data_IF_424029714142
#
_entry.id   IF_424029714142
#
_cell.length_a   1.000
_cell.length_b   1.000
_cell.length_c   1.000
_cell.angle_alpha   90.00
_cell.angle_beta   90.00
_cell.angle_gamma   90.00
#
_symmetry.space_group_name_H-M   'P 1'
#
loop_
_entity.id
_entity.type
_entity.pdbx_description
1 polymer ?
#
# COMPACT_ATOMS: atom_id res chain seq x y z
N UNK A 1 15.45 4.17 -10.95
CA UNK A 1 13.79 4.53 -10.69
C UNK A 1 13.04 4.21 -11.73
N UNK A 2 12.92 3.64 -13.18
CA UNK A 2 11.98 3.01 -14.05
C UNK A 2 10.85 2.22 -13.48
N UNK A 3 11.24 1.08 -12.73
CA UNK A 3 9.62 0.97 -11.69
C UNK A 3 8.49 1.64 -11.11
N UNK A 4 8.93 2.85 -10.73
CA UNK A 4 8.04 3.74 -10.33
C UNK A 4 6.97 4.58 -11.60
N UNK A 5 7.63 4.70 -12.82
CA UNK A 5 7.15 5.21 -13.43
C UNK A 5 6.05 3.77 -14.76
N UNK A 6 5.81 2.74 -13.96
CA UNK A 6 5.24 1.69 -14.77
C UNK A 6 3.70 2.01 -14.23
N UNK A 7 2.87 2.21 -15.41
CA UNK A 7 1.21 2.18 -15.49
C UNK A 7 0.76 1.04 -14.13
N UNK A 8 -0.10 1.35 -13.11
CA UNK A 8 -0.48 0.50 -12.41
C UNK A 8 -1.11 -0.49 -12.68
N UNK A 9 -1.79 -0.36 -13.86
CA UNK A 9 -2.57 -1.98 -14.79
C UNK A 9 -1.66 -3.09 -14.94
N UNK A 10 -0.23 -2.41 -15.36
CA UNK A 10 0.83 -3.41 -15.34
C UNK A 10 1.00 -4.38 -14.45
N UNK A 11 1.00 -4.07 -13.13
CA UNK A 11 1.20 -4.87 -12.47
C UNK A 11 -0.21 -5.58 -11.97
N UNK A 12 -1.08 -5.26 -12.56
CA UNK A 12 -2.75 -6.53 -12.20
C UNK A 12 -2.25 -7.39 -13.76
N UNK A 13 -1.48 -7.13 -14.89
CA UNK A 13 -1.52 -7.57 -16.28
C UNK A 13 -0.39 -9.14 -15.43
N UNK A 14 0.19 -8.38 -14.98
CA UNK A 14 2.13 -9.00 -14.35
C UNK A 14 1.20 -10.30 -13.12
N UNK A 15 0.23 -9.64 -12.16
CA UNK A 15 -0.62 -10.65 -11.21
C UNK A 15 -1.39 -11.75 -11.78
N UNK A 16 -2.13 -10.99 -13.12
CA UNK A 16 -3.00 -12.29 -13.62
C UNK A 16 -1.69 -13.05 -14.38
N UNK A 17 -1.05 -12.89 -15.13
CA UNK A 17 0.53 -13.81 -15.92
C UNK A 17 0.94 -14.70 -14.81
N UNK A 18 1.50 -14.21 -13.88
CA UNK A 18 2.46 -14.85 -12.57
C UNK A 18 1.78 -15.46 -11.57
N UNK A 19 0.75 -14.83 -10.79
CA UNK A 19 0.39 -15.74 -9.91
C UNK A 19 -1.37 -16.49 -9.85
N UNK A 20 -1.90 -15.57 -11.26
CA UNK A 20 -3.09 -16.86 -11.17
C UNK A 20 -3.11 -17.91 -12.52
N UNK A 21 -1.79 -17.24 -13.33
CA UNK A 21 -2.17 -18.66 -14.33
C UNK A 21 -0.76 -19.33 -13.99
N UNK A 22 0.46 -18.72 -13.59
CA UNK A 22 1.65 -19.78 -12.96
C UNK A 22 1.69 -20.63 -12.10
N UNK A 23 1.15 -19.63 -10.88
CA UNK A 23 1.12 -20.31 -9.61
C UNK A 23 -0.29 -20.59 -9.19
N UNK A 24 -1.64 -20.75 -10.25
CA UNK A 24 -2.43 -21.67 -10.00
C UNK A 24 -3.38 -20.69 -9.10
N UNK A 25 -2.79 -19.71 -8.66
CA UNK A 25 -3.52 -18.97 -7.42
C UNK A 25 -5.33 -18.38 -7.52
N UNK A 26 -6.21 -18.65 -6.73
CA UNK A 26 -7.77 -18.32 -7.39
C UNK A 26 -8.18 -16.60 -7.65
N UNK A 27 -8.65 -16.65 -8.22
CA UNK A 27 -9.07 -14.78 -9.07
C UNK A 27 -9.76 -14.61 -7.95
N UNK A 28 -10.09 -13.12 -8.07
CA UNK A 28 -10.20 -12.45 -7.01
C UNK A 28 -10.18 -12.84 -5.65
N UNK A 29 -8.87 -13.52 -5.45
CA UNK A 29 -8.44 -13.83 -4.15
C UNK A 29 -7.68 -12.55 -3.20
N UNK A 30 -8.50 -12.43 -2.00
CA UNK A 30 -7.16 -11.09 -1.11
C UNK A 30 -5.96 -11.22 -1.13
N UNK A 31 -5.27 -12.66 -1.56
CA UNK A 31 -3.82 -12.78 -1.46
C UNK A 31 -3.47 -12.41 -2.36
N UNK A 32 -3.83 -12.79 -3.39
CA UNK A 32 -3.48 -12.33 -4.98
C UNK A 32 -3.63 -10.53 -4.89
N UNK A 33 -4.50 -9.78 -4.51
CA UNK A 33 -4.63 -8.34 -4.45
C UNK A 33 -3.74 -8.08 -3.97
N UNK A 34 -3.14 -8.44 -2.69
CA UNK A 34 -2.01 -7.84 -1.58
C UNK A 34 -0.49 -8.23 -2.18
N UNK A 35 -0.53 -9.47 -2.91
CA UNK A 35 0.58 -9.38 -3.38
C UNK A 35 0.71 -8.66 -5.13
N UNK A 36 -0.18 -8.36 -5.77
CA UNK A 36 0.37 -7.35 -7.15
C UNK A 36 0.00 -6.00 -6.54
N UNK A 37 -0.66 -5.26 -5.30
CA UNK A 37 -0.52 -4.24 -4.22
C UNK A 37 1.00 -4.00 -3.70
N UNK A 38 1.37 -5.51 -3.50
CA UNK A 38 2.72 -4.90 -2.64
C UNK A 38 3.64 -4.69 -3.78
N UNK A 39 3.60 -5.52 -4.92
CA UNK A 39 4.80 -4.90 -6.09
C UNK A 39 4.65 -3.42 -6.34
N UNK A 40 3.27 -3.41 -6.65
CA UNK A 40 3.15 -2.02 -7.17
C UNK A 40 4.08 -0.61 -5.75
N UNK A 41 3.54 -1.18 -5.02
CA UNK A 41 3.68 0.04 -3.78
C UNK A 41 5.68 -0.02 -3.60
N UNK A 42 6.02 -1.26 -3.47
CA UNK A 42 7.75 -1.82 -3.17
C UNK A 42 8.56 -0.92 -4.03
N UNK A 43 8.39 -0.43 -5.06
CA UNK A 43 9.24 0.74 -5.61
C UNK A 43 9.41 1.98 -4.88
N UNK A 44 7.80 2.74 -4.47
CA UNK A 44 7.49 3.76 -4.08
C UNK A 44 8.28 3.63 -2.32
N UNK A 45 8.37 2.27 -1.57
CA UNK A 45 8.67 2.12 -0.48
C UNK A 45 9.87 2.47 -0.10
N UNK A 46 11.06 1.43 -1.36
CA UNK A 46 12.44 1.52 -1.61
C UNK A 46 12.91 3.09 -1.57
N UNK A 47 12.07 3.72 -2.38
CA UNK A 47 12.53 5.13 -3.04
C UNK A 47 12.72 5.88 -1.40
N UNK A 48 11.55 6.00 -1.02
CA UNK A 48 11.24 6.91 0.08
C UNK A 48 12.23 6.46 1.59
N UNK A 49 12.09 4.95 1.67
CA UNK A 49 12.99 4.83 2.73
C UNK A 49 14.31 5.09 2.56
N UNK A 50 15.00 5.20 1.09
CA UNK A 50 16.27 5.13 0.95
C UNK A 50 16.70 6.65 0.44
N UNK A 51 15.80 7.69 0.67
CA UNK A 51 16.02 8.87 0.40
C UNK A 51 15.78 9.03 2.31
N UNK A 52 14.64 8.51 3.15
CA UNK A 52 15.06 8.79 4.49
C UNK A 52 16.16 8.47 4.89
N UNK A 53 16.81 7.41 4.98
CA UNK A 53 18.08 7.01 5.34
C UNK A 53 18.83 7.67 4.56
N UNK A 54 18.92 8.31 3.74
CA UNK A 54 20.24 9.10 3.49
C UNK A 54 20.49 10.61 3.73
N UNK A 55 19.19 10.81 4.57
CA UNK A 55 18.66 12.15 5.32
C UNK A 55 19.52 11.90 6.58
N UNK A 56 19.77 10.97 6.77
CA UNK A 56 20.84 10.77 8.03
C UNK A 56 22.02 11.21 8.30
N UNK A 57 22.69 12.37 8.72
CA UNK A 57 24.09 12.65 8.29
C UNK A 57 25.39 12.12 9.23
N UNK A 58 26.10 11.43 8.23
CA UNK A 58 26.86 10.19 8.86
C UNK A 58 27.37 10.58 10.48
N UNK A 59 27.63 12.06 10.41
CA UNK A 59 28.03 11.93 12.02
C UNK A 59 27.41 11.73 13.38
N UNK A 60 25.72 11.24 12.94
CA UNK A 60 25.10 10.83 13.80
C UNK A 60 25.47 9.13 14.71
N UNK A 61 25.88 8.45 13.55
CA UNK A 61 26.40 7.02 13.11
C UNK A 61 27.20 7.04 13.91
N UNK A 62 28.01 8.19 13.80
CA UNK A 62 29.74 8.27 14.01
C UNK A 62 29.40 8.25 15.63
N UNK A 63 28.74 9.11 15.94
CA UNK A 63 28.79 9.90 17.32
C UNK A 63 27.99 8.29 18.29
N UNK A 64 27.34 7.88 18.00
CA UNK A 64 26.63 6.76 18.71
C UNK A 64 27.69 5.33 18.81
N UNK A 65 28.59 5.54 17.70
CA UNK A 65 29.61 4.49 17.64
C UNK A 65 30.66 4.65 18.54
N UNK A 66 30.98 6.07 18.46
CA UNK A 66 31.97 6.94 19.89
C UNK A 66 31.89 7.06 20.84
N UNK A 67 30.43 6.64 21.58
CA UNK A 67 29.54 6.47 22.59
C UNK A 67 29.40 4.88 22.84
N UNK A 68 30.14 4.05 22.35
CA UNK A 68 29.80 2.46 22.46
C UNK A 68 28.49 1.76 22.04
N UNK A 69 27.53 2.17 21.15
CA UNK A 69 26.84 1.68 20.49
C UNK A 69 27.29 0.46 19.53
N UNK A 70 26.68 -0.19 19.29
CA UNK A 70 26.91 -1.58 18.69
C UNK A 70 26.70 -0.70 16.87
N UNK A 71 27.03 -1.45 15.68
CA UNK A 71 26.41 -0.82 14.35
C UNK A 71 24.93 -1.34 14.29
N UNK A 72 24.36 -2.02 15.13
CA UNK A 72 23.17 -2.74 14.85
C UNK A 72 22.01 -1.53 15.66
N UNK A 73 22.68 -1.51 17.26
CA UNK A 73 22.26 -0.59 18.01
C UNK A 73 22.02 1.06 17.55
N UNK A 74 23.01 1.10 16.63
CA UNK A 74 23.13 2.46 15.96
C UNK A 74 21.68 2.94 14.70
N UNK A 75 22.17 1.53 13.51
CA UNK A 75 20.85 1.36 12.85
C UNK A 75 19.22 1.63 13.55
N UNK A 76 19.26 0.56 14.10
CA UNK A 76 17.77 0.47 14.58
C UNK A 76 17.28 1.59 15.82
N UNK A 77 18.17 2.31 16.53
CA UNK A 77 17.56 3.20 16.88
C UNK A 77 17.50 4.30 16.67
N UNK A 78 18.44 4.81 15.62
CA UNK A 78 18.77 6.31 15.26
C UNK A 78 18.16 6.52 13.12
N UNK A 79 18.81 5.21 12.80
CA UNK A 79 18.41 5.35 11.13
C UNK A 79 17.18 4.82 11.17
N UNK A 80 16.50 3.93 11.06
CA UNK A 80 15.63 2.80 11.10
C UNK A 80 14.56 3.64 11.58
N UNK A 81 14.54 3.99 12.36
CA UNK A 81 12.85 4.77 12.72
C UNK A 81 12.43 5.97 11.77
N UNK A 82 13.43 6.66 11.18
CA UNK A 82 13.37 7.39 9.53
C UNK A 82 12.48 6.99 8.98
N UNK A 83 12.81 6.09 8.47
CA UNK A 83 11.82 4.80 7.43
C UNK A 83 10.82 4.68 7.08
N UNK A 84 10.58 4.61 8.06
CA UNK A 84 9.00 4.06 9.19
C UNK A 84 8.17 5.13 8.06
N UNK A 85 7.97 5.79 8.04
CA UNK A 85 7.03 7.24 7.81
C UNK A 85 6.94 7.02 6.21
N UNK A 86 8.02 6.87 5.51
CA UNK A 86 7.59 6.28 4.01
C UNK A 86 7.15 5.05 3.65
N UNK A 87 7.09 4.23 4.56
CA UNK A 87 6.28 2.87 4.05
C UNK A 87 5.26 3.13 4.66
N UNK A 88 4.61 3.64 5.28
CA UNK A 88 2.96 4.05 6.29
C UNK A 88 2.66 4.88 4.60
N UNK A 89 3.35 5.44 3.99
CA UNK A 89 2.23 6.27 3.03
C UNK A 89 2.59 5.67 1.59
N UNK A 90 3.39 4.59 1.42
CA UNK A 90 3.64 3.63 0.72
C UNK A 90 1.65 2.80 0.35
N UNK A 91 1.29 2.34 1.79
CA UNK A 91 0.51 1.56 2.15
C UNK A 91 -0.81 2.33 2.05
N UNK A 92 -0.95 3.43 2.25
CA UNK A 92 -1.94 4.31 2.22
C UNK A 92 -2.14 4.71 0.70
N UNK A 93 -1.40 4.87 0.03
CA UNK A 93 -1.39 4.80 -1.62
C UNK A 93 -2.18 3.91 -2.12
N UNK A 94 -1.33 1.96 -1.86
CA UNK A 94 -1.90 1.28 -2.29
C UNK A 94 -3.51 0.79 -1.89
N UNK A 95 -4.16 1.41 -0.94
CA UNK A 95 -5.49 1.35 -0.83
C UNK A 95 -6.56 2.32 -1.21
N UNK A 96 -6.21 3.05 -2.45
CA UNK A 96 -6.73 3.96 -3.16
C UNK A 96 -6.37 3.34 -4.83
N UNK A 97 -5.54 2.54 -4.84
CA UNK A 97 -5.64 1.55 -6.21
C UNK A 97 -6.44 0.65 -6.61
N UNK A 98 -6.73 1.22 -8.05
CA UNK A 98 -8.52 0.00 -8.15
C UNK A 98 -8.22 -0.70 -9.50
N UNK A 99 -6.88 0.13 -10.73
CA UNK A 99 -6.82 -0.44 -12.11
C UNK A 99 -6.54 -2.00 -11.87
N UNK A 100 -5.47 -2.07 -11.11
CA UNK A 100 -4.75 -3.79 -11.10
C UNK A 100 -5.61 -4.68 -10.00
N UNK A 101 -6.30 -4.26 -9.53
CA UNK A 101 -7.07 -4.77 -8.94
C UNK A 101 -8.56 -5.55 -9.91
N UNK A 102 -9.15 -4.78 -10.16
CA UNK A 102 -9.89 -5.26 -11.82
C UNK A 102 -9.37 -6.02 -12.67
N UNK A 103 -8.02 -5.96 -13.19
CA UNK A 103 -7.44 -6.94 -13.72
C UNK A 103 -7.57 -8.49 -13.12
N UNK A 104 -7.55 -8.51 -11.88
CA UNK A 104 -7.25 -9.81 -11.26
C UNK A 104 -8.29 -10.26 -11.11
N UNK A 105 -9.55 -9.54 -12.00
CA UNK A 105 -10.60 -10.26 -11.27
C UNK A 105 -11.60 -9.88 -9.98
N UNK A 106 -10.82 -8.82 -9.44
CA UNK A 106 -11.84 -8.35 -8.11
C UNK A 106 -12.92 -7.83 -8.38
N UNK A 107 -13.49 -8.20 -9.43
CA UNK A 107 -15.33 -7.25 -9.80
C UNK A 107 -16.18 -8.94 -9.95
N UNK A 108 -15.92 -9.85 -9.09
CA UNK A 108 -16.91 -10.66 -8.41
C UNK A 108 -17.93 -10.40 -7.55
N UNK A 109 -19.07 -11.07 -7.53
CA UNK A 109 -20.38 -10.96 -6.99
C UNK A 109 -19.83 -11.37 -5.73
N UNK A 110 -19.86 -10.87 -4.62
CA UNK A 110 -19.81 -11.65 -3.63
C UNK A 110 -21.19 -11.53 -2.51
N UNK A 111 -21.25 -13.08 -2.49
CA UNK A 111 -22.61 -13.23 -1.43
C UNK A 111 -22.36 -13.19 -0.12
N UNK A 112 -21.15 -13.90 0.00
CA UNK A 112 -20.71 -14.49 1.60
C UNK A 112 -19.78 -13.74 1.79
N UNK A 113 -19.23 -13.13 2.90
CA UNK A 113 -18.23 -13.25 3.40
C UNK A 113 -16.99 -13.82 3.97
N UNK A 114 -15.92 -13.70 2.90
CA UNK A 114 -14.81 -14.74 2.59
C UNK A 114 -14.17 -14.84 4.07
N UNK A 115 -13.58 -16.04 4.34
CA UNK A 115 -13.56 -16.56 5.68
C UNK A 115 -11.68 -16.68 5.28
N UNK A 116 -11.29 -16.35 4.25
CA UNK A 116 -9.84 -17.36 3.84
C UNK A 116 -9.15 -16.06 3.28
N UNK A 117 -7.83 -15.92 2.76
CA UNK A 117 -7.25 -14.94 2.16
C UNK A 117 -7.40 -15.78 0.56
N UNK A 118 -7.58 -17.27 0.52
CA UNK A 118 -7.86 -18.05 -1.27
C UNK A 118 -8.99 -17.66 -1.38
N UNK A 119 -10.28 -17.44 -0.54
CA UNK A 119 -12.00 -17.23 -1.11
C UNK A 119 -11.89 -15.62 -1.76
N UNK A 120 -12.98 -16.37 -2.52
CA UNK A 120 -13.35 -14.58 -3.33
C UNK A 120 -13.80 -13.42 -2.69
N UNK A 121 -13.27 -12.41 -2.99
CA UNK A 121 -13.24 -11.37 -2.41
C UNK A 121 -13.15 -9.96 -3.31
N UNK A 122 -13.90 -8.75 -2.78
CA UNK A 122 -13.87 -7.42 -3.40
C UNK A 122 -13.41 -7.03 -2.50
N UNK A 123 -12.72 -5.02 -2.87
CA UNK A 123 -12.37 -3.95 -2.40
C UNK A 123 -13.48 -3.12 -2.44
N UNK A 124 -13.22 -1.97 -1.58
CA UNK A 124 -14.05 -1.14 -1.61
C UNK A 124 -13.75 -0.18 -3.12
N UNK A 125 -12.48 0.10 -3.50
CA UNK A 125 -12.45 1.64 -4.85
C UNK A 125 -13.37 0.40 -5.96
N UNK A 126 -13.23 -1.04 -6.23
CA UNK A 126 -13.33 -1.66 -7.04
C UNK A 126 -14.98 -1.72 -7.25
N UNK A 127 -15.69 -1.78 -6.31
CA UNK A 127 -17.06 -1.79 -5.99
C UNK A 127 -17.82 -0.13 -6.32
N UNK A 128 -17.06 0.75 -5.84
CA UNK A 128 -16.96 2.02 -5.61
C UNK A 128 -17.04 2.12 -7.64
N UNK A 129 -16.23 1.68 -8.37
CA UNK A 129 -15.98 1.78 -9.76
C UNK A 129 -17.43 0.92 -10.32
N UNK A 130 -17.48 -0.26 -10.07
CA UNK A 130 -19.06 -0.92 -10.11
C UNK A 130 -20.16 -0.57 -10.17
N UNK A 131 -20.67 0.35 -8.94
CA UNK A 131 -22.06 0.76 -8.64
C UNK A 131 -22.34 2.57 -9.19
N UNK A 132 -20.86 2.88 -9.52
CA UNK A 132 -20.86 4.61 -10.51
C UNK A 132 -21.41 4.12 -11.53
N UNK A 133 -21.14 2.97 -12.49
CA UNK A 133 -21.59 2.72 -13.39
C UNK A 133 -23.28 2.47 -13.88
N UNK A 134 -23.89 1.86 -12.76
CA UNK A 134 -25.32 1.17 -12.56
C UNK A 134 -26.05 2.49 -12.38
N UNK A 135 -27.70 2.93 -13.56
CA UNK A 135 -27.93 3.59 -13.28
C UNK A 135 -29.32 4.15 -12.56
N UNK A 136 -29.43 2.72 -11.69
CA UNK A 136 -29.98 3.06 -10.27
C UNK A 136 -29.79 3.90 -9.21
N UNK A 137 -30.92 5.03 -8.94
CA UNK A 137 -30.63 5.54 -8.27
C UNK A 137 -29.94 5.57 -6.42
N UNK A 138 -30.54 3.69 -5.96
CA UNK A 138 -30.17 3.21 -5.07
C UNK A 138 -28.57 2.94 -4.75
N UNK A 139 -27.74 3.03 -6.29
CA UNK A 139 -26.78 2.29 -6.75
C UNK A 139 -25.94 3.84 -6.18
N UNK A 140 -26.62 4.95 -7.07
CA UNK A 140 -25.61 6.30 -6.65
C UNK A 140 -25.40 6.54 -4.67
N UNK A 141 -26.54 6.73 -4.32
CA UNK A 141 -26.31 6.83 -3.06
C UNK A 141 -25.26 5.74 -2.02
N UNK A 142 -25.58 5.23 -2.47
CA UNK A 142 -24.16 3.30 -2.01
C UNK A 142 -22.92 3.94 -2.63
N UNK A 143 -22.79 4.45 -3.91
CA UNK A 143 -21.28 4.83 -4.37
C UNK A 143 -20.91 6.36 -3.69
N UNK A 144 -21.73 7.11 -2.96
CA UNK A 144 -21.35 8.28 -2.38
C UNK A 144 -21.24 7.58 -0.82
N UNK A 145 -21.62 7.20 0.01
CA UNK A 145 -21.48 6.35 1.06
C UNK A 145 -19.87 5.76 0.99
N UNK A 146 -19.92 4.78 -0.13
CA UNK A 146 -18.45 3.74 -0.34
C UNK A 146 -17.49 5.12 -0.30
N UNK A 147 -17.21 6.08 -1.35
CA UNK A 147 -16.61 7.20 -1.67
C UNK A 147 -16.15 7.88 -0.27
N UNK A 148 -17.12 7.94 0.95
CA UNK A 148 -17.25 8.78 2.13
C UNK A 148 -16.43 8.23 3.00
N UNK A 149 -16.90 7.20 3.05
CA UNK A 149 -15.93 6.03 4.30
C UNK A 149 -14.36 5.32 3.52
N UNK A 150 -14.29 5.31 2.31
CA UNK A 150 -12.76 5.28 1.60
C UNK A 150 -11.98 6.55 1.58
N UNK A 151 -12.68 7.59 1.79
CA UNK A 151 -12.00 9.11 2.15
C UNK A 151 -11.87 8.90 3.36
N UNK A 152 -12.32 8.59 4.28
CA UNK A 152 -11.89 8.68 6.14
C UNK A 152 -11.01 8.17 6.34
N UNK A 153 -10.98 6.55 5.31
CA UNK A 153 -10.01 5.87 6.38
C UNK A 153 -8.30 6.00 5.14
N UNK A 154 -8.63 6.98 4.28
CA UNK A 154 -7.29 7.43 3.47
C UNK A 154 -6.71 8.70 3.99
N UNK A 155 -8.05 9.51 4.59
CA UNK A 155 -7.21 10.77 5.53
C UNK A 155 -6.60 10.28 6.59
N UNK A 156 -7.49 9.00 7.46
CA UNK A 156 -6.90 8.75 8.57
C UNK A 156 -5.55 7.99 8.65
N UNK A 157 -5.55 7.37 7.94
CA UNK A 157 -4.20 6.86 7.16
C UNK A 157 -2.97 8.06 7.22
N UNK A 158 -3.37 8.64 6.19
CA UNK A 158 -2.14 10.06 6.00
C UNK A 158 -2.34 10.94 7.62
N UNK A 159 -3.09 10.57 7.83
CA UNK A 159 -2.68 12.03 9.42
C UNK A 159 -2.30 11.15 10.53
N UNK A 160 -2.39 9.38 10.46
CA UNK A 160 -1.65 9.02 11.19
C UNK A 160 -0.52 8.96 10.69
N UNK A 161 0.09 8.33 9.30
CA UNK A 161 1.41 9.22 8.53
C UNK A 161 2.26 10.00 8.95
N UNK A 162 1.65 11.27 8.63
CA UNK A 162 2.26 12.39 8.92
C UNK A 162 2.72 12.44 10.98
N UNK A 163 1.87 12.02 11.81
CA UNK A 163 1.97 12.41 13.09
C UNK A 163 2.77 11.15 13.08
N UNK A 164 3.27 10.17 12.57
CA UNK A 164 4.20 9.59 13.07
C UNK A 164 5.09 10.10 12.49
N UNK A 165 5.51 10.40 11.33
CA UNK A 165 6.63 11.22 10.53
C UNK A 165 7.22 12.32 11.70
N UNK A 166 6.15 13.29 12.48
CA UNK A 166 6.08 14.31 13.12
C UNK A 166 6.65 14.06 14.77
N UNK A 167 6.61 12.62 14.98
CA UNK A 167 7.12 12.15 16.18
C UNK A 167 8.56 11.39 15.88
N UNK A 168 9.02 11.05 15.37
CA UNK A 168 9.95 10.27 14.31
C UNK A 168 11.09 10.91 14.32
N UNK A 169 10.50 12.30 13.39
CA UNK A 169 11.40 13.25 12.82
C UNK A 169 12.39 14.39 14.00
N UNK A 170 13.48 13.64 14.08
CA UNK A 170 14.40 14.84 15.12
C UNK A 170 14.88 15.71 13.95
N UNK A 171 14.70 16.57 14.80
CA UNK A 171 15.61 18.41 14.01
C UNK A 171 16.66 17.78 14.56
N UNK A 172 17.79 17.68 14.02
CA UNK A 172 19.56 18.23 14.20
C UNK A 172 19.72 19.17 13.75
#
# INVERSE_FOLDING_TARGET
NNLAAVPSIIFGLLGLAVFINFFGLPRSAPLVGGLVLALLVLPTIIIASRAALKAVPPSIKEAALGVGASHQQAVFHHVLPLAVPGTILGVARALGETAPLLMIGMVAFIVDVPKGFTEAATVLPVQIFLWSDLPEIAFQSRTAAAIIVLLVILFGLNAAAIYMRKRFERRW
#
